data_IF_548887414691
#
_entry.id   IF_548887414691
#
_cell.length_a   1.000
_cell.length_b   1.000
_cell.length_c   1.000
_cell.angle_alpha   90.00
_cell.angle_beta   90.00
_cell.angle_gamma   90.00
#
_symmetry.space_group_name_H-M   'P 1'
#
loop_
_entity.id
_entity.type
_entity.pdbx_description
1 polymer ?
#
# COMPACT_ATOMS: atom_id res chain seq x y z
N UNK A 1 -16.51 -51.37 -18.96
CA UNK A 1 -16.89 -49.91 -18.70
C UNK A 1 -16.13 -49.85 -17.25
N UNK A 2 -15.41 -49.54 -17.20
CA UNK A 2 -13.78 -48.51 -17.13
C UNK A 2 -13.03 -49.17 -16.25
N UNK A 3 -11.76 -48.93 -16.78
CA UNK A 3 -10.42 -49.32 -16.05
C UNK A 3 -10.30 -47.69 -15.31
N UNK A 4 -9.67 -48.51 -13.97
CA UNK A 4 -9.24 -47.74 -12.86
C UNK A 4 -7.92 -47.48 -13.58
N UNK A 5 -7.81 -46.02 -13.72
CA UNK A 5 -6.55 -45.29 -13.94
C UNK A 5 -5.61 -44.95 -12.56
N UNK A 6 -5.13 -45.04 -12.04
CA UNK A 6 -3.96 -45.35 -10.84
C UNK A 6 -3.24 -44.23 -11.78
N UNK A 7 -2.94 -42.82 -11.38
CA UNK A 7 -1.83 -41.70 -11.61
C UNK A 7 -1.26 -41.34 -11.04
N UNK A 8 0.26 -41.22 -11.10
CA UNK A 8 1.61 -40.83 -10.24
C UNK A 8 1.70 -39.56 -9.84
N UNK A 9 1.89 -39.13 -9.01
CA UNK A 9 3.44 -38.12 -8.34
C UNK A 9 3.21 -37.01 -9.60
N UNK A 10 3.30 -36.12 -8.51
CA UNK A 10 4.47 -34.93 -9.03
C UNK A 10 4.98 -34.29 -7.47
N UNK A 11 5.54 -34.12 -7.36
CA UNK A 11 6.33 -33.64 -6.47
C UNK A 11 7.20 -32.21 -7.63
N UNK A 12 6.54 -31.05 -7.23
CA UNK A 12 7.16 -29.98 -7.73
C UNK A 12 7.99 -29.05 -6.88
N UNK A 13 9.08 -29.40 -6.64
CA UNK A 13 10.40 -28.50 -6.63
C UNK A 13 10.41 -26.90 -7.16
N UNK A 14 9.69 -25.88 -6.22
CA UNK A 14 9.86 -24.53 -7.31
C UNK A 14 11.19 -24.05 -6.23
N UNK A 15 12.19 -24.44 -6.63
CA UNK A 15 13.65 -23.49 -6.42
C UNK A 15 14.22 -23.11 -7.93
N UNK A 16 14.16 -22.08 -7.88
CA UNK A 16 15.38 -21.24 -8.40
C UNK A 16 14.75 -20.98 -10.12
N UNK A 17 14.26 -19.32 -9.91
CA UNK A 17 14.26 -18.76 -10.84
C UNK A 17 13.80 -16.99 -10.56
N UNK A 18 14.64 -16.51 -9.51
CA UNK A 18 14.66 -15.23 -9.79
C UNK A 18 16.07 -14.34 -9.36
N UNK A 19 17.04 -14.84 -9.98
CA UNK A 19 18.67 -15.03 -10.10
C UNK A 19 18.41 -14.61 -11.65
N UNK A 20 18.49 -13.20 -11.68
CA UNK A 20 18.45 -12.54 -13.33
C UNK A 20 17.60 -10.91 -13.00
N UNK A 21 18.65 -10.18 -12.10
CA UNK A 21 20.08 -9.67 -12.69
C UNK A 21 20.15 -9.03 -13.86
N UNK A 22 19.23 -8.12 -13.95
CA UNK A 22 19.85 -6.94 -15.14
C UNK A 22 20.35 -6.25 -14.35
N UNK A 23 21.91 -6.37 -14.49
CA UNK A 23 23.29 -5.43 -13.76
C UNK A 23 22.70 -4.21 -15.12
N UNK A 24 22.09 -3.08 -14.74
CA UNK A 24 22.10 -2.24 -15.10
C UNK A 24 22.97 -1.50 -13.72
N UNK A 25 23.97 -0.85 -14.18
CA UNK A 25 24.96 -0.32 -12.98
C UNK A 25 24.17 0.82 -12.75
N UNK A 26 23.47 1.20 -11.59
CA UNK A 26 22.79 2.55 -11.11
C UNK A 26 23.58 2.77 -10.24
N UNK A 27 24.45 3.53 -10.55
CA UNK A 27 25.14 4.90 -9.69
C UNK A 27 24.57 5.04 -8.27
N UNK A 28 24.94 4.66 -7.54
CA UNK A 28 24.05 5.25 -5.77
C UNK A 28 24.54 6.99 -6.17
N UNK A 29 23.74 7.37 -6.61
CA UNK A 29 23.39 8.81 -6.95
C UNK A 29 23.05 8.84 -5.51
N UNK A 30 23.90 9.50 -5.20
CA UNK A 30 23.89 10.30 -3.69
C UNK A 30 22.83 11.64 -4.44
N UNK A 31 21.42 11.56 -4.81
CA UNK A 31 20.30 12.19 -5.11
C UNK A 31 20.39 13.12 -3.81
N UNK A 32 21.54 14.34 -3.42
CA UNK A 32 20.71 15.54 -2.54
C UNK A 32 19.62 15.85 -3.23
N UNK A 33 18.67 15.58 -2.93
CA UNK A 33 17.05 15.95 -2.84
C UNK A 33 17.53 18.04 -2.90
N UNK A 34 18.12 18.46 -4.33
CA UNK A 34 18.18 19.91 -4.63
C UNK A 34 16.48 19.80 -5.36
N UNK A 35 15.43 19.61 -4.99
CA UNK A 35 14.42 20.07 -4.56
C UNK A 35 14.69 21.52 -4.62
N UNK A 36 13.73 21.99 -5.84
CA UNK A 36 13.39 23.86 -5.02
C UNK A 36 12.61 23.66 -4.29
N UNK A 37 13.20 24.79 -3.47
CA UNK A 37 11.88 25.40 -1.78
C UNK A 37 10.00 25.36 -2.63
N UNK A 38 10.02 25.60 -3.15
CA UNK A 38 8.59 25.47 -4.23
C UNK A 38 8.02 23.80 -4.01
N UNK A 39 9.17 23.13 -4.74
CA UNK A 39 8.49 21.62 -5.22
C UNK A 39 8.66 20.99 -3.73
N UNK A 40 9.57 20.83 -2.67
CA UNK A 40 9.41 20.27 -1.05
C UNK A 40 7.83 21.29 -0.50
N UNK A 41 7.65 22.30 -0.48
CA UNK A 41 6.53 22.46 -0.47
C UNK A 41 5.09 21.73 -0.92
N UNK A 42 5.60 21.90 -2.32
CA UNK A 42 4.30 21.01 -2.96
C UNK A 42 4.21 19.52 -2.44
N UNK A 43 5.36 19.11 -2.12
CA UNK A 43 5.44 17.83 -1.80
C UNK A 43 4.93 17.21 0.03
N UNK A 44 4.77 18.26 0.51
CA UNK A 44 4.56 18.11 2.37
C UNK A 44 3.55 18.55 2.26
N UNK A 45 2.59 19.19 1.45
CA UNK A 45 1.05 20.01 1.06
C UNK A 45 0.40 18.77 0.74
N UNK A 46 1.05 17.98 -0.48
CA UNK A 46 0.22 16.86 -1.01
C UNK A 46 0.46 15.60 -0.06
N UNK A 47 1.33 15.58 1.04
CA UNK A 47 1.16 14.39 1.89
C UNK A 47 0.56 14.64 3.08
N UNK A 48 0.07 15.76 3.45
CA UNK A 48 -0.72 16.51 4.13
C UNK A 48 -2.44 16.49 4.30
N UNK A 49 -2.59 15.96 2.89
CA UNK A 49 -3.73 16.22 2.25
C UNK A 49 -4.48 14.66 2.35
N UNK A 50 -3.20 14.03 1.80
CA UNK A 50 -3.23 12.07 2.07
C UNK A 50 -3.85 11.72 2.96
N UNK A 51 -2.89 11.88 4.60
CA UNK A 51 -3.11 11.95 5.24
C UNK A 51 -4.31 12.31 6.16
N UNK A 52 -4.57 13.60 5.79
CA UNK A 52 -6.25 13.95 6.38
C UNK A 52 -7.77 13.20 5.51
N UNK A 53 -6.88 12.71 4.61
CA UNK A 53 -8.30 11.36 4.04
C UNK A 53 -8.41 10.06 4.52
N UNK A 54 -7.01 9.82 4.15
CA UNK A 54 -6.47 8.36 5.42
C UNK A 54 -7.32 8.59 6.78
N UNK A 55 -6.87 9.49 7.61
CA UNK A 55 -8.19 9.58 8.46
C UNK A 55 -9.38 9.97 8.96
N UNK A 56 -9.69 10.90 7.65
CA UNK A 56 -11.09 10.88 7.49
C UNK A 56 -12.45 9.12 6.90
N UNK A 57 -11.24 8.40 6.17
CA UNK A 57 -11.56 7.07 5.41
C UNK A 57 -11.61 6.22 6.81
N UNK A 58 -10.45 5.94 7.87
CA UNK A 58 -10.45 5.45 9.04
C UNK A 58 -11.59 5.97 10.07
N UNK A 59 -11.89 7.43 9.92
CA UNK A 59 -13.09 7.53 11.32
C UNK A 59 -14.31 7.22 10.67
N UNK A 60 -14.89 6.66 9.67
CA UNK A 60 -15.84 6.45 8.54
C UNK A 60 -16.06 4.44 8.94
N UNK A 61 -16.83 4.06 9.73
CA UNK A 61 -16.98 2.55 9.21
C UNK A 61 -17.37 2.18 7.96
N UNK A 62 -16.59 1.51 7.27
CA UNK A 62 -16.85 1.52 5.38
C UNK A 62 -15.98 2.72 4.76
N UNK A 63 -15.43 3.12 4.97
CA UNK A 63 -13.97 3.69 4.12
C UNK A 63 -14.96 4.38 2.89
N UNK A 64 -16.15 4.84 3.15
CA UNK A 64 -16.49 6.26 2.49
C UNK A 64 -16.46 7.09 2.69
N UNK A 65 -15.44 7.92 1.67
CA UNK A 65 -14.74 9.46 2.72
C UNK A 65 -15.96 10.13 1.27
N UNK A 66 -16.29 10.98 1.92
CA UNK A 66 -17.19 12.36 1.22
C UNK A 66 -15.53 13.14 0.49
N UNK A 67 -15.58 13.53 -1.01
CA UNK A 67 -14.56 14.76 -1.38
C UNK A 67 -15.63 16.01 -0.50
N UNK A 68 -16.07 16.07 -0.44
CA UNK A 68 -17.18 17.37 0.56
C UNK A 68 -17.43 17.32 1.50
N UNK A 69 -16.93 18.05 2.99
CA UNK A 69 -16.11 19.11 2.59
C UNK A 69 -14.27 18.84 2.57
N UNK A 70 -13.75 19.86 1.70
CA UNK A 70 -12.30 19.27 0.90
C UNK A 70 -11.76 19.96 2.45
N UNK A 71 -10.59 18.94 2.49
CA UNK A 71 -9.40 19.53 3.88
C UNK A 71 -9.06 20.34 3.47
N UNK A 72 -8.92 21.53 4.84
CA UNK A 72 -8.01 22.67 4.83
C UNK A 72 -6.64 22.17 4.15
N UNK A 73 -5.71 21.09 3.69
CA UNK A 73 -4.53 21.12 3.55
C UNK A 73 -4.66 20.72 1.79
N UNK A 74 -5.40 20.21 1.17
CA UNK A 74 -6.10 20.00 0.11
C UNK A 74 -6.77 21.06 -1.13
N UNK A 75 -7.05 22.16 0.22
CA UNK A 75 -7.48 23.13 -0.67
C UNK A 75 -6.49 23.93 -1.55
N UNK A 76 -5.35 23.85 -1.08
CA UNK A 76 -3.98 24.82 -1.84
C UNK A 76 -3.53 23.53 -2.77
N UNK A 77 -3.91 22.68 -3.54
CA UNK A 77 -3.88 21.63 -4.46
C UNK A 77 -4.60 21.62 -5.67
N UNK A 78 -4.23 21.73 -6.97
CA UNK A 78 -4.93 21.46 -8.20
C UNK A 78 -5.56 20.13 -7.60
N UNK A 79 -6.97 20.77 -8.76
CA UNK A 79 -8.21 19.08 -9.23
C UNK A 79 -7.09 17.68 -9.08
N UNK A 80 -6.72 17.90 -10.02
CA UNK A 80 -5.66 16.52 -10.29
C UNK A 80 -4.74 16.40 -9.07
N UNK A 81 -4.18 17.10 -8.54
CA UNK A 81 -3.46 16.79 -7.52
C UNK A 81 -4.36 16.12 -6.32
N UNK A 82 -5.29 16.96 -5.64
CA UNK A 82 -6.63 16.50 -5.08
C UNK A 82 -6.72 15.32 -5.17
N UNK A 83 -7.06 14.78 -6.56
CA UNK A 83 -8.01 13.33 -6.78
C UNK A 83 -6.73 12.77 -6.53
N UNK A 84 -5.48 12.40 -6.85
CA UNK A 84 -4.13 11.65 -6.25
C UNK A 84 -4.29 11.50 -5.33
N UNK A 85 -3.64 12.76 -4.51
CA UNK A 85 -4.19 12.12 -3.05
C UNK A 85 -4.81 11.98 -2.14
N UNK A 86 -6.55 11.88 -3.45
CA UNK A 86 -7.70 11.00 -2.52
C UNK A 86 -7.75 9.64 -2.60
N UNK A 87 -7.27 9.28 -3.73
CA UNK A 87 -7.07 7.94 -4.34
C UNK A 87 -5.72 7.13 -2.80
N UNK A 88 -4.53 8.19 -3.04
CA UNK A 88 -3.60 7.57 -2.08
C UNK A 88 -3.90 7.62 -0.58
N UNK A 89 -4.80 8.47 0.06
CA UNK A 89 -5.19 8.31 1.18
C UNK A 89 -6.18 7.60 1.34
N UNK A 90 -7.15 6.88 0.63
CA UNK A 90 -7.96 5.85 0.16
C UNK A 90 -7.13 4.39 0.71
N UNK A 91 -6.60 4.28 -0.01
CA UNK A 91 -5.44 2.97 -0.61
C UNK A 91 -4.22 3.26 0.85
N UNK A 92 -4.00 4.14 1.77
CA UNK A 92 -3.45 4.06 2.74
C UNK A 92 -4.16 3.70 3.75
N UNK A 93 -5.50 4.15 4.32
CA UNK A 93 -6.47 3.87 4.85
C UNK A 93 -6.80 2.12 5.39
N UNK A 94 -7.35 1.42 3.51
CA UNK A 94 -6.96 0.45 3.51
C UNK A 94 -6.00 -0.31 4.10
N UNK A 95 -4.90 0.09 3.88
CA UNK A 95 -3.95 -0.39 4.01
C UNK A 95 -3.45 -0.86 5.22
N UNK A 96 -3.84 0.07 6.38
CA UNK A 96 -3.70 0.44 7.97
C UNK A 96 -4.50 -0.59 8.53
N UNK A 97 -6.16 -0.78 7.88
CA UNK A 97 -7.23 -1.73 8.13
C UNK A 97 -6.94 -3.09 8.26
N UNK A 98 -5.94 -3.38 6.95
CA UNK A 98 -5.56 -4.98 6.39
C UNK A 98 -4.20 -5.56 7.58
N UNK A 99 -3.47 -4.47 8.17
CA UNK A 99 -2.55 -4.38 8.81
C UNK A 99 -3.08 -4.42 9.98
N UNK A 100 -3.70 -3.80 10.93
CA UNK A 100 -4.48 -4.50 11.86
C UNK A 100 -5.39 -5.90 12.21
N UNK A 101 -5.89 -6.05 10.91
CA UNK A 101 -6.42 -6.87 11.19
C UNK A 101 -5.43 -8.48 11.09
N UNK A 102 -4.19 -8.58 10.59
CA UNK A 102 -3.17 -9.44 10.32
C UNK A 102 -2.95 -9.55 12.02
N UNK A 103 -2.59 -8.21 12.70
CA UNK A 103 -2.22 -8.62 14.14
C UNK A 103 -2.96 -8.76 14.96
N UNK A 104 -4.09 -9.19 14.83
CA UNK A 104 -5.15 -9.53 15.81
C UNK A 104 -4.86 -11.03 15.62
N UNK A 105 -4.59 -11.44 14.49
CA UNK A 105 -4.93 -13.24 14.34
C UNK A 105 -3.93 -13.82 14.25
N UNK A 106 -2.56 -13.08 14.50
CA UNK A 106 -1.11 -13.60 14.63
C UNK A 106 -1.09 -13.83 16.53
N UNK A 107 -1.67 -13.48 17.08
CA UNK A 107 -2.11 -13.38 18.75
C UNK A 107 -2.55 -14.51 19.05
N UNK A 108 -3.36 -15.28 18.43
CA UNK A 108 -4.52 -16.50 18.87
C UNK A 108 -4.08 -17.69 18.95
N UNK A 109 -2.86 -17.73 17.96
CA UNK A 109 -2.41 -19.07 17.69
C UNK A 109 -0.99 -19.51 18.30
N UNK A 110 -0.81 -19.06 20.24
CA UNK A 110 0.39 -19.55 21.06
C UNK A 110 -0.18 -19.82 21.99
N UNK A 111 -1.37 -20.48 22.31
CA UNK A 111 -1.93 -21.20 23.39
C UNK A 111 -2.98 -22.18 22.89
N UNK A 112 -2.97 -23.36 22.93
CA UNK A 112 -3.18 -24.74 23.16
C UNK A 112 -3.10 -25.73 22.64
N UNK A 113 -2.31 -26.36 23.22
CA UNK A 113 -1.83 -27.96 23.27
C UNK A 113 -1.28 -28.27 24.58
N UNK A 114 -2.32 -28.85 25.29
CA UNK A 114 -1.80 -29.56 26.10
C UNK A 114 -1.67 -31.76 25.83
#
# INVERSE_FOLDING_TARGET
MGTRTVQAVAVIVITLLLTGCSTGGDVRDESTPSGTPAAAEKAETTRACVDAIADRAAAHKGGAVRSHPVPAPCARLSDADYLDAYMKGLEQAHSAARKTSQGETGKAADGGGS
#
